data_IF_194697055449
#
_entry.id   IF_194697055449
#
_cell.length_a   1.000
_cell.length_b   1.000
_cell.length_c   1.000
_cell.angle_alpha   90.00
_cell.angle_beta   90.00
_cell.angle_gamma   90.00
#
_symmetry.space_group_name_H-M   'P 1'
#
loop_
_entity.id
_entity.type
_entity.pdbx_description
1 polymer ?
#
# COMPACT_ATOMS: atom_id res chain seq x y z
N UNK A 1 13.32 -7.96 18.46
CA UNK A 1 12.39 -7.81 16.43
C UNK A 1 12.72 -9.08 16.30
N UNK A 2 13.99 -9.11 16.01
CA UNK A 2 13.55 -10.36 15.18
C UNK A 2 12.78 -11.66 15.22
N UNK A 3 12.61 -11.68 16.58
CA UNK A 3 11.45 -12.67 16.71
C UNK A 3 9.74 -12.42 15.99
N UNK A 4 10.04 -11.64 15.47
CA UNK A 4 8.63 -10.78 14.69
C UNK A 4 8.99 -11.58 13.42
N UNK A 5 10.03 -11.29 12.71
CA UNK A 5 10.35 -11.12 11.03
C UNK A 5 9.33 -12.87 10.73
N UNK A 6 9.06 -13.96 11.28
CA UNK A 6 8.45 -14.82 10.77
C UNK A 6 6.67 -14.90 10.92
N UNK A 7 6.57 -13.70 12.24
CA UNK A 7 4.92 -13.76 12.28
C UNK A 7 4.42 -12.43 11.29
N UNK A 8 5.14 -11.28 11.08
CA UNK A 8 5.02 -10.19 10.19
C UNK A 8 4.13 -10.63 9.06
N UNK A 9 4.52 -11.78 7.91
CA UNK A 9 4.16 -11.74 6.97
C UNK A 9 2.85 -12.80 6.88
N UNK A 10 2.92 -13.69 8.15
CA UNK A 10 1.25 -13.87 8.09
C UNK A 10 0.13 -12.83 8.75
N UNK A 11 0.51 -11.68 9.82
CA UNK A 11 -0.24 -11.13 9.78
C UNK A 11 -0.31 -9.97 8.77
N UNK A 12 0.43 -9.91 7.43
CA UNK A 12 -0.09 -8.96 6.41
C UNK A 12 -1.05 -9.80 5.64
N UNK A 13 -0.91 -11.20 5.68
CA UNK A 13 -2.19 -12.07 5.13
C UNK A 13 -3.50 -11.99 5.62
N UNK A 14 -3.36 -12.05 6.71
CA UNK A 14 -4.72 -11.77 7.90
C UNK A 14 -5.06 -10.41 7.46
N UNK A 15 -4.51 -9.29 7.03
CA UNK A 15 -5.04 -8.02 7.09
C UNK A 15 -5.30 -8.04 5.34
N UNK A 16 -5.27 -8.47 4.60
CA UNK A 16 -5.25 -8.75 3.48
C UNK A 16 -6.54 -9.64 3.53
N UNK A 17 -6.87 -10.34 3.73
CA UNK A 17 -8.06 -11.41 4.09
C UNK A 17 -9.30 -10.44 4.77
N UNK A 18 -9.06 -9.73 6.00
CA UNK A 18 -9.76 -8.54 6.48
C UNK A 18 -9.78 -7.29 5.32
N UNK A 19 -9.24 -6.93 4.92
CA UNK A 19 -9.47 -5.77 3.77
C UNK A 19 -10.49 -6.59 2.38
N UNK A 20 -10.12 -7.44 2.37
CA UNK A 20 -10.91 -8.12 1.17
C UNK A 20 -12.60 -8.39 1.61
N UNK A 21 -12.55 -8.69 3.03
CA UNK A 21 -14.03 -9.13 3.23
C UNK A 21 -14.59 -8.07 3.68
N UNK A 22 -13.79 -7.04 4.32
CA UNK A 22 -14.44 -5.66 4.79
C UNK A 22 -14.95 -5.39 3.41
N UNK A 23 -14.28 -4.43 2.15
CA UNK A 23 -14.76 -4.44 1.09
C UNK A 23 -16.05 -5.15 0.20
N UNK A 24 -15.78 -6.44 0.56
CA UNK A 24 -16.08 -7.18 0.03
C UNK A 24 -17.86 -7.03 0.33
N UNK A 25 -18.40 -7.16 1.53
CA UNK A 25 -19.30 -7.01 2.44
C UNK A 25 -20.25 -5.29 2.10
N UNK A 26 -19.39 -4.67 1.88
CA UNK A 26 -19.70 -3.29 1.25
C UNK A 26 -20.07 -2.39 2.88
N UNK A 27 -19.43 -2.78 3.76
CA UNK A 27 -19.99 -2.47 5.41
C UNK A 27 -19.35 -1.02 5.34
N UNK A 28 -18.58 -0.31 4.70
CA UNK A 28 -18.28 1.40 5.23
C UNK A 28 -17.68 1.80 4.15
N UNK A 29 -17.92 3.30 4.56
CA UNK A 29 -16.86 4.64 4.32
C UNK A 29 -15.57 3.69 4.26
N UNK A 30 -15.31 3.14 3.91
CA UNK A 30 -13.74 2.54 4.00
C UNK A 30 -12.40 3.12 3.72
N UNK A 31 -12.78 4.65 3.84
CA UNK A 31 -11.03 5.52 4.01
C UNK A 31 -10.64 5.68 5.25
N UNK A 32 -11.41 5.49 6.63
CA UNK A 32 -10.71 4.97 7.78
C UNK A 32 -9.53 3.72 7.82
N UNK A 33 -10.47 2.67 7.00
CA UNK A 33 -9.71 1.84 7.61
C UNK A 33 -8.15 1.79 6.42
N UNK A 34 -8.98 2.31 5.07
CA UNK A 34 -7.63 2.17 4.06
C UNK A 34 -6.57 3.23 4.90
N UNK A 35 -6.66 4.48 5.36
CA UNK A 35 -5.95 5.51 6.25
C UNK A 35 -5.02 4.92 7.56
N UNK A 36 -5.76 4.16 8.16
CA UNK A 36 -5.22 3.12 9.23
C UNK A 36 -4.17 2.05 9.01
N UNK A 37 -4.68 1.08 7.82
CA UNK A 37 -3.58 0.34 7.23
C UNK A 37 -2.00 1.06 6.44
N UNK A 38 -2.64 2.26 5.58
CA UNK A 38 -1.51 2.70 5.22
C UNK A 38 -0.63 3.78 6.10
N UNK A 39 -1.30 4.00 7.51
CA UNK A 39 -0.29 4.41 8.89
C UNK A 39 0.27 3.71 9.93
N UNK A 40 -0.46 2.27 10.15
CA UNK A 40 0.19 1.40 10.23
C UNK A 40 1.40 0.67 9.62
N UNK A 41 1.98 0.75 8.27
CA UNK A 41 2.56 0.36 7.25
C UNK A 41 3.82 0.97 6.65
N UNK A 42 3.26 2.91 7.33
CA UNK A 42 4.21 3.60 7.31
C UNK A 42 5.28 3.77 8.08
N UNK A 43 4.76 3.35 9.38
CA UNK A 43 5.71 3.46 11.18
C UNK A 43 6.44 2.06 10.77
N UNK A 44 6.06 1.00 10.07
CA UNK A 44 6.95 0.01 10.24
C UNK A 44 7.71 0.70 8.84
N UNK A 45 7.57 0.62 7.97
CA UNK A 45 8.81 1.35 7.15
C UNK A 45 9.70 2.23 7.54
N UNK A 46 9.28 3.37 8.47
CA UNK A 46 10.23 4.43 8.74
C UNK A 46 11.04 3.41 10.02
N UNK A 47 10.21 2.48 10.61
CA UNK A 47 11.36 1.74 11.39
C UNK A 47 12.59 1.05 10.75
N UNK A 48 11.73 -0.16 9.85
CA UNK A 48 12.66 -0.54 8.38
C UNK A 48 14.08 0.91 8.10
N UNK A 49 13.63 1.94 8.10
CA UNK A 49 14.79 2.21 7.00
C UNK A 49 15.60 3.03 7.97
N UNK A 50 15.33 3.29 9.16
CA UNK A 50 16.16 3.49 11.09
C UNK A 50 16.81 2.66 11.70
N UNK A 51 16.26 1.31 10.71
CA UNK A 51 17.13 0.15 11.10
C UNK A 51 18.57 -0.34 10.53
N UNK A 52 17.77 -0.07 8.94
CA UNK A 52 18.47 -1.52 7.74
C UNK A 52 18.60 -0.12 6.89
N UNK A 53 18.84 1.01 6.96
CA UNK A 53 18.84 1.83 6.28
C UNK A 53 17.77 1.99 4.71
N UNK A 54 17.75 3.55 4.24
CA UNK A 54 17.03 3.68 3.38
C UNK A 54 16.73 2.29 1.94
N UNK A 55 17.93 2.13 1.70
CA UNK A 55 18.30 1.22 0.25
C UNK A 55 18.56 -0.43 0.87
N UNK A 56 18.14 -0.53 2.25
CA UNK A 56 18.04 -2.28 2.71
C UNK A 56 17.35 -2.95 1.75
N UNK A 57 16.35 -2.79 1.36
CA UNK A 57 15.40 -3.52 0.26
C UNK A 57 15.99 -3.80 -0.72
N UNK A 58 16.93 -3.07 -1.77
CA UNK A 58 17.64 -3.75 -2.46
C UNK A 58 18.17 -4.76 -2.69
N UNK A 59 19.31 -5.40 -2.25
CA UNK A 59 19.84 -6.36 -2.02
C UNK A 59 19.08 -7.29 -2.01
N UNK A 60 18.12 -7.42 -1.08
CA UNK A 60 17.34 -8.11 -0.50
C UNK A 60 16.32 -8.77 -2.24
N UNK A 61 16.13 -7.73 -3.09
CA UNK A 61 15.12 -8.25 -4.24
C UNK A 61 15.89 -8.37 -5.61
N UNK A 62 17.58 -8.55 -4.98
CA UNK A 62 18.74 -9.04 -6.49
C UNK A 62 19.27 -9.59 -6.15
N UNK A 63 19.31 -10.71 -4.77
CA UNK A 63 19.82 -11.74 -4.31
C UNK A 63 20.09 -13.10 -4.94
N UNK A 64 18.94 -13.50 -5.60
CA UNK A 64 18.06 -14.50 -6.01
C UNK A 64 16.72 -14.47 -6.94
N UNK A 65 16.44 -15.33 -7.45
CA UNK A 65 15.17 -15.49 -8.25
C UNK A 65 13.86 -14.96 -7.36
N UNK A 66 13.78 -15.43 -6.15
CA UNK A 66 12.52 -15.37 -4.86
C UNK A 66 12.53 -13.45 -4.63
N UNK A 67 13.51 -13.11 -4.57
CA UNK A 67 13.45 -11.63 -4.40
C UNK A 67 13.28 -11.20 -5.71
N UNK A 68 13.84 -11.18 -6.91
CA UNK A 68 13.66 -10.91 -7.92
C UNK A 68 12.00 -11.38 -8.44
N UNK A 69 11.25 -12.49 -7.94
CA UNK A 69 9.44 -12.73 -8.19
C UNK A 69 8.90 -11.50 -7.15
N UNK A 70 9.30 -11.70 -6.04
CA UNK A 70 8.62 -10.52 -4.86
C UNK A 70 8.89 -9.47 -5.62
N UNK A 71 9.65 -8.75 -6.12
CA UNK A 71 9.96 -7.36 -6.59
C UNK A 71 8.92 -7.22 -7.97
N UNK A 72 9.02 -8.40 -8.68
CA UNK A 72 7.82 -8.11 -9.90
C UNK A 72 6.82 -8.44 -9.26
N UNK A 73 5.93 -9.34 -8.38
CA UNK A 73 4.69 -9.19 -8.10
C UNK A 73 4.84 -7.77 -7.68
N UNK A 74 5.13 -6.87 -6.51
CA UNK A 74 5.14 -5.58 -5.91
C UNK A 74 4.44 -4.69 -7.13
N UNK A 75 5.26 -4.57 -8.26
CA UNK A 75 5.45 -3.50 -9.25
C UNK A 75 3.81 -3.77 -9.87
N UNK A 76 3.61 -5.09 -10.38
CA UNK A 76 2.35 -5.52 -10.86
C UNK A 76 1.22 -5.36 -10.05
N UNK A 77 1.54 -5.28 -8.88
CA UNK A 77 0.68 -5.08 -8.26
C UNK A 77 -0.01 -3.44 -7.82
N UNK A 78 0.92 -2.84 -7.85
CA UNK A 78 1.15 -1.47 -7.56
C UNK A 78 0.63 -0.88 -9.68
N UNK A 79 0.83 -1.57 -10.44
CA UNK A 79 0.62 -1.33 -11.51
C UNK A 79 -1.18 -1.54 -11.83
N UNK A 80 -1.53 -2.41 -11.31
CA UNK A 80 -2.86 -3.12 -11.34
C UNK A 80 -3.77 -1.67 -10.46
N UNK A 81 -3.17 -1.67 -9.34
CA UNK A 81 -4.03 -0.24 -8.37
C UNK A 81 -3.74 1.24 -8.66
N UNK A 82 -2.81 1.07 -9.24
CA UNK A 82 -3.15 2.45 -10.19
C UNK A 82 -3.77 2.99 -11.31
N UNK A 83 -3.83 1.70 -11.91
CA UNK A 83 -4.71 1.97 -12.85
C UNK A 83 -5.67 1.88 -12.95
N UNK A 84 -6.54 0.39 -11.83
CA UNK A 84 -7.96 1.04 -11.86
C UNK A 84 -8.32 2.20 -10.50
N UNK A 85 -7.22 2.61 -9.97
CA UNK A 85 -7.71 4.12 -8.69
C UNK A 85 -7.54 5.06 -9.90
N UNK A 86 -7.33 5.20 -10.85
CA UNK A 86 -6.34 6.51 -11.43
C UNK A 86 -8.64 7.01 -11.85
N UNK A 87 -8.50 6.48 -12.69
CA UNK A 87 -9.98 6.62 -13.00
C UNK A 87 -10.97 7.63 -12.51
N UNK A 88 -11.26 7.40 -10.63
CA UNK A 88 -11.81 6.74 -9.79
C UNK A 88 -11.48 8.44 -9.34
N UNK A 89 -9.89 8.72 -8.76
CA UNK A 89 -9.36 9.61 -8.07
C UNK A 89 -9.58 10.95 -9.26
N UNK A 90 -9.59 10.72 -10.64
CA UNK A 90 -9.84 11.84 -11.39
C UNK A 90 -10.87 12.37 -11.41
N UNK A 91 -12.00 11.38 -11.00
CA UNK A 91 -13.42 11.71 -10.86
C UNK A 91 -14.23 12.30 -9.60
N UNK A 92 -13.20 12.13 -8.90
CA UNK A 92 -12.81 12.53 -7.45
C UNK A 92 -12.12 13.75 -7.09
N UNK A 93 -11.88 14.46 -8.16
CA UNK A 93 -11.34 15.95 -8.34
C UNK A 93 -9.82 16.13 -7.92
N UNK A 94 -9.56 14.28 -7.85
CA UNK A 94 -7.59 14.33 -7.00
C UNK A 94 -6.73 14.71 -8.56
N UNK A 95 -6.03 15.71 -8.40
CA UNK A 95 -4.38 15.60 -9.66
C UNK A 95 -4.00 14.32 -9.55
N UNK A 96 -3.45 13.64 -10.26
CA UNK A 96 -3.21 12.20 -10.17
C UNK A 96 -1.75 12.33 -10.04
N UNK A 97 -0.71 12.80 -10.66
CA UNK A 97 0.60 13.15 -10.67
C UNK A 97 1.58 13.23 -9.64
N UNK A 98 0.83 14.34 -8.72
CA UNK A 98 1.73 14.40 -6.88
C UNK A 98 1.48 12.80 -6.61
N UNK A 99 0.32 11.65 -6.76
CA UNK A 99 0.20 10.82 -6.41
C UNK A 99 1.40 9.71 -6.79
N UNK A 100 1.00 9.49 -7.76
CA UNK A 100 2.00 9.05 -8.61
C UNK A 100 3.81 8.99 -8.21
N UNK A 101 4.13 10.55 -8.56
CA UNK A 101 5.48 10.61 -7.61
C UNK A 101 5.35 10.39 -6.37
N UNK A 102 4.53 10.00 -5.17
CA UNK A 102 4.82 9.44 -4.01
C UNK A 102 4.72 7.80 -4.47
N UNK A 103 4.00 7.40 -5.48
CA UNK A 103 4.22 5.92 -5.08
C UNK A 103 5.25 5.19 -5.61
N UNK A 104 5.95 6.43 -6.56
CA UNK A 104 7.15 5.66 -7.40
C UNK A 104 8.29 5.97 -6.20
N UNK A 105 8.33 7.04 -5.25
CA UNK A 105 9.15 6.89 -4.14
C UNK A 105 9.20 6.08 -3.10
N UNK A 106 7.59 5.67 -2.89
CA UNK A 106 7.23 4.66 -1.05
C UNK A 106 6.20 3.62 -1.52
N UNK A 107 6.42 3.30 -2.82
CA UNK A 107 5.33 2.10 -3.32
C UNK A 107 4.17 2.00 -2.97
N UNK A 108 4.09 1.05 -2.31
CA UNK A 108 2.22 0.64 -1.84
C UNK A 108 1.99 1.96 -0.80
N UNK A 109 3.02 2.36 0.48
CA UNK A 109 2.43 3.47 1.16
C UNK A 109 1.82 4.73 0.22
N UNK A 110 2.31 5.15 -0.54
CA UNK A 110 1.60 6.18 -1.68
C UNK A 110 0.59 5.72 -2.18
N UNK A 111 0.57 4.45 -2.38
CA UNK A 111 -1.07 4.13 -2.93
C UNK A 111 -1.99 3.43 -2.02
N UNK A 112 -1.92 3.08 -0.89
CA UNK A 112 -2.90 2.86 -0.21
C UNK A 112 -3.21 4.55 0.54
N UNK A 113 -2.25 5.67 0.42
CA UNK A 113 -2.32 6.84 1.15
C UNK A 113 -3.18 7.39 -0.14
N UNK A 114 -3.07 7.67 -1.74
CA UNK A 114 -4.09 7.74 -2.90
C UNK A 114 -5.38 7.23 -2.45
N UNK A 115 -5.70 5.93 -2.16
CA UNK A 115 -6.43 4.70 -2.57
C UNK A 115 -7.86 5.71 -0.99
N UNK A 116 -7.18 5.81 0.26
CA UNK A 116 -7.79 6.54 1.27
C UNK A 116 -8.54 8.05 0.92
N UNK A 117 -7.55 8.68 0.38
CA UNK A 117 -8.07 10.00 -0.07
C UNK A 117 -9.01 9.97 -1.01
N UNK A 118 -9.03 9.32 -1.71
CA UNK A 118 -9.66 8.78 -3.54
C UNK A 118 -11.35 8.36 -2.23
N UNK A 119 -11.09 7.28 -1.59
CA UNK A 119 -12.69 7.51 -0.77
C UNK A 119 -13.35 8.25 -0.16
N UNK A 120 -12.62 8.80 0.80
CA UNK A 120 -12.67 9.74 1.67
C UNK A 120 -13.35 11.32 0.54
N UNK A 121 -12.40 11.09 -0.41
CA UNK A 121 -13.48 12.35 -1.17
C UNK A 121 -15.39 11.69 -1.94
N UNK A 122 -14.89 10.99 -2.69
CA UNK A 122 -15.83 9.96 -2.68
C UNK A 122 -17.17 9.81 -2.05
N UNK A 123 -16.67 9.78 -0.35
CA UNK A 123 -17.90 9.93 0.37
C UNK A 123 -18.51 11.67 1.04
N UNK A 124 -17.53 12.52 0.41
CA UNK A 124 -18.04 13.86 0.32
C UNK A 124 -19.36 14.75 -0.96
N UNK A 125 -18.85 13.79 -2.18
CA UNK A 125 -19.71 14.20 -3.28
C UNK A 125 -20.94 13.30 -3.30
N UNK A 126 -21.18 12.24 -2.69
CA UNK A 126 -22.60 12.08 -2.93
C UNK A 126 -23.19 12.26 -1.50
#
# INVERSE_FOLDING_TARGET
MDALYPVLPIAALVLFLLTTIREGLRASNGWQFAALVCGVFLVWSLYTVAAEGPLGFWPNHTQDAWGNQVWFDLLIAIAIGWTLLLPRARAAGMRPWPWLALICATGCIGLAAMFARCRYLETRTL
#
